data_IF_944008868194
#
_entry.id   IF_944008868194
#
_cell.length_a   1.000
_cell.length_b   1.000
_cell.length_c   1.000
_cell.angle_alpha   90.00
_cell.angle_beta   90.00
_cell.angle_gamma   90.00
#
_symmetry.space_group_name_H-M   'P 1'
#
loop_
_entity.id
_entity.type
_entity.pdbx_description
1 polymer ?
#
# COMPACT_ATOMS: atom_id res chain seq x y z
N UNK A 1 -3.72 -12.84 28.21
CA UNK A 1 -4.17 -11.78 27.87
C UNK A 1 -4.03 -11.20 26.30
N UNK A 2 -4.11 -11.90 25.17
CA UNK A 2 -3.87 -11.66 24.09
C UNK A 2 -4.64 -9.98 23.66
N UNK A 3 -3.86 -8.59 23.74
CA UNK A 3 -4.89 -7.46 23.09
C UNK A 3 -4.47 -7.56 21.60
N UNK A 4 -5.02 -8.52 21.33
CA UNK A 4 -5.42 -7.95 19.70
C UNK A 4 -5.97 -6.79 19.07
N UNK A 5 -4.79 -6.15 18.84
CA UNK A 5 -4.17 -5.05 18.15
C UNK A 5 -5.25 -5.37 17.22
N UNK A 6 -6.26 -4.40 17.20
CA UNK A 6 -7.42 -4.49 15.83
C UNK A 6 -6.53 -3.30 14.92
N UNK A 7 -5.67 -4.08 14.02
CA UNK A 7 -4.92 -3.60 13.07
C UNK A 7 -6.42 -3.13 11.93
N UNK A 8 -6.45 -1.49 12.30
CA UNK A 8 -7.62 -0.76 11.31
C UNK A 8 -7.25 -1.16 9.93
N UNK A 9 -8.01 -2.02 9.54
CA UNK A 9 -8.12 -2.71 8.02
C UNK A 9 -8.80 -1.40 7.49
N UNK A 10 -8.78 -1.70 5.51
CA UNK A 10 -9.42 -0.23 4.91
C UNK A 10 -11.31 -0.76 5.29
N UNK A 11 -11.23 0.80 5.92
CA UNK A 11 -13.08 0.76 6.07
C UNK A 11 -13.28 1.82 4.85
N UNK A 12 -14.18 1.17 3.86
CA UNK A 12 -14.26 1.85 2.75
C UNK A 12 -15.64 3.04 2.98
N UNK A 13 -16.22 2.68 4.41
CA UNK A 13 -17.43 3.93 4.44
C UNK A 13 -16.56 5.55 4.63
N UNK A 14 -15.48 5.75 5.09
CA UNK A 14 -14.97 6.50 5.81
C UNK A 14 -13.78 7.13 4.50
N UNK A 15 -13.88 6.60 3.66
CA UNK A 15 -12.91 6.56 2.58
C UNK A 15 -13.49 8.02 1.40
N UNK A 16 -12.47 8.83 1.29
CA UNK A 16 -12.74 10.28 0.36
C UNK A 16 -12.76 9.86 -0.90
N UNK A 17 -13.67 8.99 -1.31
CA UNK A 17 -13.92 9.13 -2.73
C UNK A 17 -13.48 10.02 -3.77
N UNK A 18 -12.53 10.00 -4.58
CA UNK A 18 -12.19 10.93 -5.79
C UNK A 18 -12.37 10.14 -7.35
N UNK A 19 -12.91 10.42 -8.64
CA UNK A 19 -12.95 9.98 -9.46
C UNK A 19 -11.35 10.43 -10.45
N UNK A 20 -10.41 9.29 -10.80
CA UNK A 20 -9.69 9.49 -11.82
C UNK A 20 -10.36 9.91 -13.39
N UNK A 21 -10.38 11.26 -13.84
CA UNK A 21 -10.99 10.60 -15.50
C UNK A 21 -10.38 10.32 -16.38
N UNK A 22 -8.66 10.01 -15.67
CA UNK A 22 -7.65 9.63 -17.12
C UNK A 22 -7.72 8.26 -16.92
N UNK A 23 -7.42 7.37 -16.05
CA UNK A 23 -7.76 6.17 -15.30
C UNK A 23 -8.92 5.25 -15.20
N UNK A 24 -9.72 6.60 -15.42
CA UNK A 24 -11.88 5.88 -15.24
C UNK A 24 -11.83 5.25 -14.08
N UNK A 25 -11.42 5.15 -12.74
CA UNK A 25 -11.35 4.96 -11.38
C UNK A 25 -11.61 5.50 -10.80
N UNK A 26 -12.23 5.22 -9.25
CA UNK A 26 -12.43 5.69 -8.06
C UNK A 26 -11.11 5.47 -7.37
N UNK A 27 -10.66 6.64 -6.68
CA UNK A 27 -9.21 6.68 -5.68
C UNK A 27 -9.78 7.37 -4.41
N UNK A 28 -9.04 6.91 -3.33
CA UNK A 28 -9.10 8.03 -2.43
C UNK A 28 -7.36 7.95 -2.27
N UNK A 29 -7.16 9.16 -1.16
CA UNK A 29 -6.26 9.02 -0.62
C UNK A 29 -5.99 8.78 0.75
N UNK A 30 -4.79 8.27 1.48
CA UNK A 30 -4.61 7.69 2.81
C UNK A 30 -3.37 7.82 3.05
N UNK A 31 -3.42 8.09 4.41
CA UNK A 31 -2.15 8.34 5.25
C UNK A 31 -2.04 6.50 5.83
N UNK A 32 -0.67 5.72 5.39
CA UNK A 32 -0.81 4.76 6.02
C UNK A 32 0.64 4.01 6.49
N UNK A 33 0.71 2.50 7.01
CA UNK A 33 2.20 1.87 7.85
C UNK A 33 2.04 1.46 6.59
N UNK A 34 3.70 1.46 5.52
CA UNK A 34 3.73 0.19 5.12
C UNK A 34 3.98 -1.38 5.73
N UNK A 35 3.51 -2.02 5.34
CA UNK A 35 3.25 -3.72 6.23
C UNK A 35 4.73 -4.17 6.27
N UNK A 36 5.41 -4.27 7.23
CA UNK A 36 6.47 -5.42 7.03
C UNK A 36 6.73 -6.86 5.99
N UNK A 37 6.10 -6.70 5.62
CA UNK A 37 5.74 -8.04 4.38
C UNK A 37 5.86 -7.67 3.26
N UNK A 38 5.75 -6.35 3.18
CA UNK A 38 6.19 -5.47 1.73
C UNK A 38 7.18 -5.67 1.35
N UNK A 39 8.04 -6.78 0.82
CA UNK A 39 9.01 -7.51 0.37
C UNK A 39 9.40 -7.39 -1.11
N UNK A 40 9.92 -6.53 -1.65
CA UNK A 40 10.73 -7.10 -3.23
C UNK A 40 10.96 -8.44 -3.36
N UNK A 41 10.92 -8.54 -4.56
CA UNK A 41 11.79 -10.19 -5.00
C UNK A 41 12.99 -10.59 -5.02
N UNK A 42 14.11 -9.53 -4.67
CA UNK A 42 15.36 -9.66 -3.61
C UNK A 42 15.24 -9.78 -2.55
N UNK A 43 14.64 -9.37 -1.57
CA UNK A 43 14.52 -9.50 -0.06
C UNK A 43 13.64 -10.90 -0.01
N UNK A 44 13.25 -11.25 -0.45
CA UNK A 44 12.46 -12.33 -0.59
C UNK A 44 12.98 -13.87 -0.95
N UNK A 45 14.41 -13.38 -1.82
CA UNK A 45 14.93 -14.69 -2.30
C UNK A 45 13.80 -15.46 -3.36
N UNK A 46 12.75 -14.48 -3.89
CA UNK A 46 12.01 -15.41 -4.72
C UNK A 46 12.78 -16.02 -6.31
N UNK A 47 12.07 -16.97 -5.80
CA UNK A 47 12.21 -17.99 -7.33
C UNK A 47 11.32 -17.87 -8.26
N UNK A 48 10.97 -18.11 -9.37
CA UNK A 48 9.85 -17.96 -10.41
C UNK A 48 9.78 -19.80 -10.20
N UNK A 49 10.62 -20.57 -9.86
CA UNK A 49 10.84 -21.77 -9.96
C UNK A 49 9.54 -22.39 -9.11
N UNK A 50 9.86 -21.82 -7.65
CA UNK A 50 8.65 -21.89 -6.66
C UNK A 50 7.51 -21.70 -6.15
N UNK A 51 6.47 -22.33 -6.43
CA UNK A 51 5.21 -22.58 -6.63
C UNK A 51 4.89 -22.11 -4.96
N UNK A 52 5.63 -20.99 -4.47
CA UNK A 52 5.37 -20.27 -3.22
C UNK A 52 4.23 -19.36 -2.89
N UNK A 53 2.53 -19.74 -2.75
CA UNK A 53 1.82 -18.96 -2.98
C UNK A 53 1.98 -17.47 -1.61
N UNK A 54 2.91 -17.80 -0.39
CA UNK A 54 3.07 -16.78 0.71
C UNK A 54 3.74 -15.53 -0.01
N UNK A 55 5.37 -16.19 -0.55
CA UNK A 55 5.72 -15.22 -1.10
C UNK A 55 5.35 -15.18 -2.32
N UNK A 56 4.76 -15.05 -2.78
CA UNK A 56 3.94 -14.44 -4.58
C UNK A 56 3.05 -13.34 -3.52
N UNK A 57 1.94 -13.41 -2.51
CA UNK A 57 1.14 -12.94 -1.86
C UNK A 57 2.00 -11.82 -1.42
N UNK A 58 3.35 -12.18 -1.22
CA UNK A 58 4.40 -10.61 -0.24
C UNK A 58 4.65 -9.89 -1.54
N UNK A 59 5.25 -10.44 -2.60
CA UNK A 59 5.54 -9.90 -3.71
C UNK A 59 4.58 -8.69 -4.26
N UNK A 60 3.60 -9.47 -4.50
CA UNK A 60 2.13 -8.79 -4.64
C UNK A 60 1.83 -7.52 -4.15
N UNK A 61 1.90 -7.83 -3.05
CA UNK A 61 2.18 -6.66 -1.86
C UNK A 61 2.78 -5.27 -1.99
N UNK A 62 3.77 -6.05 -2.45
CA UNK A 62 5.05 -4.81 -2.39
C UNK A 62 4.84 -4.17 -3.86
N UNK A 63 4.14 -4.74 -4.74
CA UNK A 63 4.04 -3.87 -5.92
C UNK A 63 3.16 -2.69 -5.57
N UNK A 64 1.79 -3.54 -4.89
CA UNK A 64 0.44 -2.56 -4.99
C UNK A 64 0.79 -1.33 -4.11
N UNK A 65 1.86 -1.76 -2.89
CA UNK A 65 1.82 -0.65 -2.15
C UNK A 65 2.81 0.51 -2.92
N UNK A 66 3.86 -0.29 -3.95
CA UNK A 66 4.91 0.83 -4.71
C UNK A 66 4.04 1.92 -5.42
N UNK A 67 3.61 1.18 -6.17
CA UNK A 67 2.36 1.64 -6.94
C UNK A 67 1.40 2.75 -6.24
N UNK A 68 0.83 2.68 -5.04
CA UNK A 68 0.34 3.34 -4.28
C UNK A 68 0.84 4.46 -3.57
N UNK A 69 2.37 4.21 -3.17
CA UNK A 69 2.93 5.55 -2.88
C UNK A 69 3.58 6.41 -4.16
N UNK A 70 3.93 5.58 -5.20
CA UNK A 70 4.47 6.19 -6.74
C UNK A 70 3.29 6.98 -6.99
N UNK A 71 2.16 6.44 -6.96
CA UNK A 71 0.94 7.99 -7.37
C UNK A 71 0.60 9.10 -6.59
N UNK A 72 0.76 8.49 -5.49
CA UNK A 72 0.50 10.29 -4.12
C UNK A 72 1.89 10.55 -4.38
N UNK A 73 3.15 10.44 -5.05
CA UNK A 73 4.21 11.31 -4.69
C UNK A 73 4.19 11.20 -6.22
N UNK A 74 4.93 12.79 -6.39
CA UNK A 74 5.54 13.56 -7.87
C UNK A 74 7.01 12.67 -7.89
N UNK A 75 6.85 11.63 -8.16
CA UNK A 75 8.81 10.90 -8.31
C UNK A 75 8.42 9.88 -9.14
N UNK A 76 9.47 9.15 -9.47
CA UNK A 76 9.78 8.42 -10.83
C UNK A 76 9.57 7.17 -9.45
N UNK A 77 9.51 5.91 -10.11
CA UNK A 77 9.40 4.25 -9.67
C UNK A 77 10.52 3.72 -8.63
N UNK A 78 11.75 4.52 -8.75
CA UNK A 78 12.78 4.22 -8.00
C UNK A 78 12.70 4.90 -6.67
N UNK A 79 12.62 6.04 -6.91
CA UNK A 79 11.98 7.04 -5.79
C UNK A 79 10.97 6.66 -5.09
N UNK A 80 9.68 6.39 -5.39
CA UNK A 80 8.70 5.33 -4.80
C UNK A 80 9.40 4.10 -4.57
N UNK A 81 10.25 3.02 -4.70
CA UNK A 81 10.70 2.09 -3.86
C UNK A 81 11.87 2.59 -2.94
N UNK A 82 12.10 3.58 -3.33
CA UNK A 82 12.87 3.75 -2.21
C UNK A 82 12.48 4.38 -0.53
N UNK A 83 10.73 5.11 -1.04
CA UNK A 83 9.80 6.05 -0.07
C UNK A 83 9.37 4.44 0.52
N UNK A 84 8.97 3.74 0.13
CA UNK A 84 8.50 2.20 0.91
C UNK A 84 9.50 1.86 1.68
N UNK A 85 11.29 1.51 1.41
CA UNK A 85 11.47 0.81 2.13
C UNK A 85 11.84 1.73 3.52
N UNK A 86 12.29 2.93 3.58
CA UNK A 86 12.03 3.58 4.31
C UNK A 86 11.48 3.95 5.44
N UNK A 87 10.23 4.21 4.81
CA UNK A 87 9.12 4.59 5.51
C UNK A 87 8.75 3.14 6.38
N UNK A 88 8.59 1.66 5.86
CA UNK A 88 8.60 0.49 6.17
C UNK A 88 9.70 0.08 7.37
N UNK A 89 11.41 0.29 6.97
CA UNK A 89 12.22 0.21 7.95
C UNK A 89 12.08 1.28 9.24
N UNK A 90 11.42 2.52 9.01
CA UNK A 90 10.95 3.48 9.91
C UNK A 90 10.24 3.07 11.26
N UNK A 91 9.02 2.51 10.45
CA UNK A 91 7.93 2.44 11.20
C UNK A 91 7.15 3.63 10.97
N UNK A 92 6.99 4.46 10.06
CA UNK A 92 6.38 5.83 9.58
C UNK A 92 5.31 5.61 8.63
N UNK A 93 4.47 6.41 9.00
CA UNK A 93 3.00 6.13 7.80
C UNK A 93 3.83 7.49 6.82
N UNK A 94 2.98 6.50 5.58
CA UNK A 94 2.94 7.88 4.14
C UNK A 94 1.90 7.85 3.30
N UNK A 95 1.92 8.73 2.73
CA UNK A 95 0.82 9.12 1.70
C UNK A 95 0.70 8.36 0.89
N UNK A 96 -0.42 7.37 0.35
CA UNK A 96 -0.93 6.60 -0.10
C UNK A 96 -2.03 6.80 -1.26
N UNK A 97 -2.07 6.23 -2.42
CA UNK A 97 -3.29 6.92 -3.38
C UNK A 97 -3.95 5.21 -3.50
N UNK A 98 -4.88 4.97 -3.18
CA UNK A 98 -5.66 3.61 -3.35
C UNK A 98 -6.68 3.91 -4.46
N UNK A 99 -6.58 3.08 -5.28
CA UNK A 99 -7.94 2.55 -6.36
C UNK A 99 -8.81 1.61 -5.56
N UNK A 100 -10.31 1.84 -6.10
CA UNK A 100 -11.11 1.07 -5.51
C UNK A 100 -10.87 -0.42 -5.84
N UNK A 101 -10.46 -0.72 -7.09
CA UNK A 101 -10.13 -2.19 -7.38
C UNK A 101 -8.96 -2.81 -6.92
N UNK A 102 -8.37 -2.11 -6.30
CA UNK A 102 -6.66 -2.91 -5.39
C UNK A 102 -7.14 -2.82 -3.69
N UNK A 103 -8.19 -2.47 -3.41
CA UNK A 103 -8.71 -2.17 -1.93
C UNK A 103 -8.02 -3.63 -1.55
N UNK A 104 -8.31 -5.22 -2.18
CA UNK A 104 -8.86 -6.29 -1.66
C UNK A 104 -7.20 -6.31 -1.40
N UNK A 105 -6.31 -6.08 -2.43
CA UNK A 105 -4.81 -6.19 -1.98
C UNK A 105 -4.02 -5.42 -1.21
N UNK A 106 -4.71 -4.65 -0.76
CA UNK A 106 -3.96 -3.57 0.51
C UNK A 106 -5.18 -3.62 1.60
N UNK A 107 -5.87 -4.58 1.34
CA UNK A 107 -6.89 -5.13 2.89
C UNK A 107 -5.65 -5.18 4.65
N UNK A 108 -4.90 -5.67 4.62
CA UNK A 108 -3.54 -5.39 5.46
C UNK A 108 -3.14 -4.07 5.62
N UNK A 109 -3.17 -3.26 5.30
CA UNK A 109 -2.91 -1.82 5.40
C UNK A 109 -3.54 -1.12 7.17
N UNK A 110 -2.07 -0.77 7.74
CA UNK A 110 -2.87 0.16 9.16
C UNK A 110 -3.03 1.27 8.56
N UNK A 111 -4.58 1.86 8.34
CA UNK A 111 -4.94 3.33 8.40
C UNK A 111 -4.71 4.23 9.41
N UNK A 112 -3.78 4.92 9.33
CA UNK A 112 -4.04 6.14 10.00
C UNK A 112 -5.04 7.14 9.88
N UNK A 113 -5.16 7.61 8.64
CA UNK A 113 -6.15 8.87 8.24
C UNK A 113 -6.60 8.56 6.90
N UNK A 114 -7.86 8.83 6.51
CA UNK A 114 -8.34 9.22 5.40
C UNK A 114 -7.92 10.39 4.89
N UNK A 115 -7.64 11.01 3.86
CA UNK A 115 -7.20 12.18 3.60
C UNK A 115 -8.16 12.48 2.91
N UNK A 116 -8.62 13.76 2.76
CA UNK A 116 -9.52 14.75 2.39
C UNK A 116 -8.27 15.95 1.34
N UNK A 117 -8.76 15.16 -0.18
CA UNK A 117 -7.98 16.26 -1.18
C UNK A 117 -8.20 17.34 -0.80
N UNK A 118 -6.99 18.44 -0.77
CA UNK A 118 -6.83 20.00 -0.47
C UNK A 118 -7.02 20.15 -2.20
N UNK A 119 -7.76 20.61 -2.10
CA UNK A 119 -8.65 21.33 -3.88
C UNK A 119 -7.88 22.66 -3.69
#
# INVERSE_FOLDING_TARGET
>A
MQLSLLVQTFDESRAHWTFNHVTKTPYCEILAFVPEDAKDHLELNYSLYKNDKEVQRKAELWEHVAYAIWCAHDCDWVEAIRLLKKHREAQKPIRMVVYEKFISALSGLEIVEYLEKKV
#
